data_IF_782798088221
#
_entry.id   IF_782798088221
#
_cell.length_a   1.000
_cell.length_b   1.000
_cell.length_c   1.000
_cell.angle_alpha   90.00
_cell.angle_beta   90.00
_cell.angle_gamma   90.00
#
_symmetry.space_group_name_H-M   'P 1'
#
loop_
_entity.id
_entity.type
_entity.pdbx_description
1 polymer ?
#
# COMPACT_ATOMS: atom_id res chain seq x y z
N UNK A 1 37.92 23.91 12.05
CA UNK A 1 37.71 23.06 12.09
C UNK A 1 36.54 22.68 13.06
N UNK A 2 35.10 22.88 13.58
CA UNK A 2 34.58 22.84 14.91
C UNK A 2 33.14 22.94 14.16
N UNK A 3 33.22 24.15 13.33
CA UNK A 3 31.55 24.47 13.20
C UNK A 3 30.79 23.86 12.02
N UNK A 4 31.78 23.44 11.20
CA UNK A 4 31.93 22.76 10.42
C UNK A 4 31.05 21.39 10.09
N UNK A 5 31.60 20.76 11.07
CA UNK A 5 32.08 19.08 11.29
C UNK A 5 30.50 19.01 12.80
N UNK A 6 30.07 20.02 12.65
CA UNK A 6 28.82 20.16 13.75
C UNK A 6 27.81 20.54 13.02
N UNK A 7 27.67 21.30 11.72
CA UNK A 7 26.63 21.37 10.69
C UNK A 7 26.78 20.28 9.95
N UNK A 8 27.32 19.11 9.35
CA UNK A 8 27.13 18.23 9.29
C UNK A 8 26.49 17.17 9.92
N UNK A 9 27.06 17.13 10.99
CA UNK A 9 26.50 16.01 11.90
C UNK A 9 25.12 16.45 12.40
N UNK A 10 24.90 17.59 12.23
CA UNK A 10 22.82 18.28 12.39
C UNK A 10 22.41 17.26 11.14
N UNK A 11 23.29 17.62 10.03
CA UNK A 11 22.31 17.29 8.47
C UNK A 11 22.06 15.96 8.57
N UNK A 12 22.80 14.90 9.08
CA UNK A 12 23.22 13.96 9.23
C UNK A 12 22.14 12.96 10.45
N UNK A 13 21.87 13.52 11.53
CA UNK A 13 20.72 13.24 12.51
C UNK A 13 19.51 13.70 11.89
N UNK A 14 19.42 15.10 11.42
CA UNK A 14 18.06 15.55 10.23
C UNK A 14 17.98 14.12 9.59
N UNK A 15 18.54 13.51 8.55
CA UNK A 15 18.65 12.75 7.60
C UNK A 15 18.18 11.54 8.29
N UNK A 16 18.79 11.18 9.21
CA UNK A 16 18.32 9.71 10.19
C UNK A 16 17.15 10.18 10.58
N UNK A 17 16.71 11.01 11.25
CA UNK A 17 15.47 11.62 11.87
C UNK A 17 14.36 11.81 10.81
N UNK A 18 14.87 11.82 9.42
CA UNK A 18 13.53 11.83 8.22
C UNK A 18 13.44 10.25 7.67
N UNK A 19 15.10 9.89 7.14
CA UNK A 19 14.75 8.60 7.40
C UNK A 19 13.86 7.22 8.02
N UNK A 20 14.12 7.23 9.72
CA UNK A 20 14.33 6.49 10.17
C UNK A 20 12.44 6.96 10.65
N UNK A 21 12.12 8.28 10.50
CA UNK A 21 10.39 8.23 10.77
C UNK A 21 9.75 7.84 9.63
N UNK A 22 10.32 7.87 8.49
CA UNK A 22 9.78 7.04 7.26
C UNK A 22 9.64 6.11 7.58
N UNK A 23 11.02 4.86 7.70
CA UNK A 23 10.73 3.59 7.86
C UNK A 23 9.90 3.30 9.10
N UNK A 24 9.56 3.72 10.39
CA UNK A 24 8.71 3.46 11.48
C UNK A 24 7.44 3.73 10.88
N UNK A 25 7.50 4.53 10.22
CA UNK A 25 5.82 5.36 9.58
C UNK A 25 5.50 4.16 8.56
N UNK A 26 6.09 4.24 7.90
CA UNK A 26 5.65 2.83 6.73
C UNK A 26 5.55 1.58 7.49
N UNK A 27 6.13 1.18 8.90
CA UNK A 27 5.64 -0.03 10.03
C UNK A 27 4.50 0.38 10.55
N UNK A 28 4.19 1.34 10.71
CA UNK A 28 3.36 1.63 11.75
C UNK A 28 1.59 1.73 10.38
N UNK A 29 2.01 1.90 9.50
CA UNK A 29 0.86 1.59 8.13
C UNK A 29 0.47 0.59 8.14
N UNK A 30 1.80 0.13 8.01
CA UNK A 30 1.61 -1.71 7.74
C UNK A 30 0.72 -2.32 8.65
N UNK A 31 1.12 -1.84 10.02
CA UNK A 31 0.68 -2.80 11.46
C UNK A 31 -0.97 -2.17 11.11
N UNK A 32 -0.73 -0.69 10.92
CA UNK A 32 -2.72 -0.63 11.07
C UNK A 32 -3.11 -1.10 9.78
N UNK A 33 -2.43 -1.03 8.64
CA UNK A 33 -3.45 -2.19 7.61
C UNK A 33 -3.55 -3.29 7.90
N UNK A 34 -2.22 -4.45 8.62
CA UNK A 34 -2.74 -5.47 9.17
C UNK A 34 -3.85 -5.67 9.96
N UNK A 35 -4.15 -5.14 10.68
CA UNK A 35 -5.04 -5.26 11.90
C UNK A 35 -6.18 -4.41 11.46
N UNK A 36 -6.53 -3.02 10.84
CA UNK A 36 -7.84 -2.55 10.34
C UNK A 36 -8.10 -2.42 9.14
N UNK A 37 -7.50 -2.88 8.10
CA UNK A 37 -7.95 -2.63 6.63
C UNK A 37 -8.63 -3.26 6.56
N UNK A 38 -9.20 -4.50 6.70
CA UNK A 38 -10.38 -5.33 6.41
C UNK A 38 -11.35 -4.40 6.80
N UNK A 39 -11.39 -3.82 7.61
CA UNK A 39 -12.53 -2.88 8.20
C UNK A 39 -12.38 -1.41 7.44
N UNK A 40 -11.36 -1.07 7.16
CA UNK A 40 -11.67 0.20 6.02
C UNK A 40 -12.93 0.20 5.14
N UNK A 41 -13.96 0.63 4.93
CA UNK A 41 -15.01 0.99 3.87
C UNK A 41 -13.95 1.70 2.43
N UNK A 42 -13.65 2.68 3.03
CA UNK A 42 -12.28 3.66 1.99
C UNK A 42 -11.24 4.34 2.60
N UNK A 43 -10.45 3.97 1.95
CA UNK A 43 -9.33 5.20 2.70
C UNK A 43 -9.36 6.32 1.13
N UNK A 44 -9.04 7.20 2.15
CA UNK A 44 -8.83 8.43 1.72
C UNK A 44 -7.23 9.05 0.63
N UNK A 45 -7.55 9.07 -0.30
CA UNK A 45 -6.00 9.15 -1.53
C UNK A 45 -5.29 10.72 -1.15
N UNK A 46 -6.18 11.49 -0.50
CA UNK A 46 -5.63 12.97 -0.48
C UNK A 46 -5.22 13.53 0.84
N UNK A 47 -4.65 12.28 1.48
CA UNK A 47 -4.26 12.40 3.21
C UNK A 47 -2.39 12.28 2.71
N UNK A 48 -1.73 12.99 2.90
CA UNK A 48 -0.03 13.13 2.55
C UNK A 48 0.78 11.89 3.48
N UNK A 49 -0.15 11.49 4.37
CA UNK A 49 0.78 10.31 4.57
C UNK A 49 0.07 9.06 4.08
N UNK A 50 -0.76 8.76 3.49
CA UNK A 50 -1.46 7.59 2.89
C UNK A 50 -0.32 8.32 1.11
N UNK A 51 0.26 9.14 0.49
CA UNK A 51 1.19 9.74 -0.40
C UNK A 51 2.26 9.18 0.19
N UNK A 52 2.59 9.50 1.09
CA UNK A 52 4.18 8.88 1.09
C UNK A 52 4.23 7.52 1.05
N UNK A 53 3.43 6.78 1.97
CA UNK A 53 3.61 5.09 1.76
C UNK A 53 2.98 4.88 0.25
N UNK A 54 1.85 5.38 -0.68
CA UNK A 54 2.59 4.87 -1.81
C UNK A 54 3.63 5.20 -2.36
N UNK A 55 4.88 6.18 -2.29
CA UNK A 55 5.52 6.94 -2.63
C UNK A 55 6.79 5.77 -2.07
N UNK A 56 7.02 4.98 -1.17
CA UNK A 56 7.73 3.88 -1.13
C UNK A 56 7.42 2.73 -1.86
N UNK A 57 5.98 2.38 -1.92
CA UNK A 57 5.11 1.31 -2.50
C UNK A 57 5.46 1.04 -4.05
N UNK A 58 5.10 2.34 -4.93
CA UNK A 58 5.18 2.46 -6.21
C UNK A 58 6.59 1.34 -7.15
N UNK A 59 7.41 1.06 -6.58
CA UNK A 59 8.78 0.49 -6.96
C UNK A 59 7.95 -0.90 -7.62
N UNK A 60 7.00 -1.18 -7.22
CA UNK A 60 6.40 -2.96 -7.66
C UNK A 60 5.44 -2.69 -8.65
N UNK A 61 5.34 -3.26 -9.54
CA UNK A 61 4.05 -3.43 -10.54
C UNK A 61 3.49 -4.42 -10.33
N UNK A 62 2.18 -4.34 -9.69
CA UNK A 62 1.37 -5.48 -10.47
C UNK A 62 0.32 -5.75 -11.69
N UNK A 63 0.65 -6.96 -11.75
CA UNK A 63 -0.54 -7.17 -13.05
C UNK A 63 -1.53 -7.04 -12.48
N UNK A 64 -2.79 -5.85 -12.99
CA UNK A 64 -4.23 -5.97 -12.52
C UNK A 64 -4.93 -7.21 -13.32
N UNK A 65 -6.05 -7.79 -12.74
CA UNK A 65 -7.06 -8.54 -13.96
C UNK A 65 -7.64 -7.76 -14.72
N UNK A 66 -8.34 -8.42 -16.31
CA UNK A 66 -8.85 -7.63 -16.98
C UNK A 66 -10.05 -7.00 -16.24
N UNK A 67 -11.03 -5.94 -16.66
CA UNK A 67 -11.97 -5.46 -16.54
C UNK A 67 -13.22 -6.78 -16.19
N UNK A 68 -13.40 -7.72 -16.84
CA UNK A 68 -14.36 -8.46 -16.67
C UNK A 68 -14.32 -9.32 -15.45
N UNK A 69 -12.43 -9.82 -15.55
CA UNK A 69 -12.46 -10.34 -13.92
C UNK A 69 -12.81 -9.55 -12.99
N UNK A 70 -11.99 -8.45 -12.81
CA UNK A 70 -12.52 -7.54 -12.15
C UNK A 70 -14.54 -7.52 -11.82
N UNK A 71 -14.53 -7.32 -12.53
CA UNK A 71 -16.29 -7.15 -12.51
C UNK A 71 -16.89 -8.48 -11.79
N UNK A 72 -16.54 -9.83 -12.59
CA UNK A 72 -16.90 -11.18 -12.14
C UNK A 72 -16.58 -11.47 -10.13
N UNK A 73 -15.03 -11.07 -10.25
CA UNK A 73 -14.45 -10.85 -8.73
C UNK A 73 -15.38 -9.40 -7.49
N UNK A 74 -16.15 -8.42 -8.23
CA UNK A 74 -17.02 -7.57 -7.67
C UNK A 74 -18.16 -8.21 -7.29
N UNK A 75 -18.96 -8.51 -7.97
CA UNK A 75 -20.36 -9.45 -8.16
C UNK A 75 -20.18 -10.21 -6.93
N UNK A 76 -19.15 -11.02 -6.65
CA UNK A 76 -19.31 -11.88 -5.52
C UNK A 76 -19.75 -13.42 -6.17
N UNK A 77 -19.25 -13.84 -7.96
CA UNK A 77 -19.43 -14.64 -8.24
C UNK A 77 -17.71 -15.53 -7.56
N UNK A 78 -17.97 -16.56 -6.94
CA UNK A 78 -16.88 -17.69 -6.38
C UNK A 78 -16.19 -17.99 -7.60
N UNK A 79 -15.00 -17.24 -8.02
CA UNK A 79 -14.18 -17.74 -8.41
C UNK A 79 -13.33 -18.69 -7.27
N UNK A 80 -12.45 -19.96 -7.28
CA UNK A 80 -12.30 -20.78 -6.55
C UNK A 80 -10.59 -20.14 -5.85
N UNK A 81 -11.08 -19.23 -5.33
CA UNK A 81 -9.62 -18.34 -4.75
C UNK A 81 -9.09 -19.55 -3.37
N UNK A 82 -8.11 -20.00 -3.70
CA UNK A 82 -7.04 -20.63 -2.79
C UNK A 82 -6.62 -19.28 -2.10
N UNK A 83 -7.22 -19.39 -0.55
CA UNK A 83 -6.65 -18.04 0.35
C UNK A 83 -5.25 -18.28 0.54
N UNK A 84 -3.90 -17.61 -0.76
CA UNK A 84 -2.91 -17.36 0.09
C UNK A 84 -2.99 -15.96 0.98
N UNK A 85 -2.02 -16.29 2.10
CA UNK A 85 -1.06 -15.13 2.52
C UNK A 85 -1.07 -14.13 1.38
N UNK A 86 -1.87 -13.36 1.06
CA UNK A 86 -0.95 -12.26 0.53
C UNK A 86 -0.33 -11.23 1.48
N UNK A 87 0.80 -10.44 0.90
CA UNK A 87 1.28 -9.47 1.69
C UNK A 87 0.42 -8.32 1.55
N UNK A 88 0.44 -7.68 3.05
CA UNK A 88 -0.49 -6.48 2.66
C UNK A 88 0.10 -5.53 2.10
N UNK A 89 1.74 -5.28 1.84
CA UNK A 89 1.98 -4.64 0.86
C UNK A 89 1.36 -4.94 -0.26
N UNK A 90 1.02 -5.90 -0.93
CA UNK A 90 0.94 -6.29 -2.05
C UNK A 90 -0.90 -6.21 -2.30
N UNK A 91 -1.58 -5.57 -1.55
CA UNK A 91 -2.82 -5.40 -1.51
C UNK A 91 -2.59 -4.13 -1.45
N UNK A 92 -1.88 -3.56 -0.52
CA UNK A 92 -1.93 -1.88 -0.90
C UNK A 92 -1.75 -1.13 -2.62
N UNK A 93 -0.86 -2.06 -2.96
CA UNK A 93 -0.06 -1.73 -4.74
C UNK A 93 -1.39 -2.10 -5.59
N UNK A 94 -1.92 -3.14 -5.11
CA UNK A 94 -3.59 -3.40 -6.08
C UNK A 94 -4.56 -2.80 -5.83
N UNK A 95 -5.11 -2.28 -4.46
CA UNK A 95 -5.80 -1.12 -4.71
C UNK A 95 -5.38 0.45 -4.79
N UNK A 96 -3.97 0.81 -4.43
CA UNK A 96 -3.77 1.91 -5.23
C UNK A 96 -3.57 2.33 -6.60
N UNK A 97 -3.52 0.98 -7.26
CA UNK A 97 -3.09 1.12 -8.80
C UNK A 97 -5.00 1.17 -9.21
N UNK A 98 -5.48 0.36 -8.56
CA UNK A 98 -7.66 0.47 -9.04
C UNK A 98 -7.43 1.59 -8.61
N UNK A 99 -7.54 2.38 -8.00
CA UNK A 99 -8.07 3.61 -7.35
C UNK A 99 -7.37 4.64 -8.82
N UNK A 100 -6.04 4.44 -9.03
CA UNK A 100 -5.19 5.64 -9.78
C UNK A 100 -5.90 5.40 -11.38
N UNK A 101 -6.72 3.92 -11.54
CA UNK A 101 -7.14 3.73 -13.13
C UNK A 101 -8.99 3.96 -12.71
N UNK A 102 -9.12 4.97 -12.02
CA UNK A 102 -10.76 4.95 -11.16
C UNK A 102 -11.45 4.17 -11.00
N UNK A 103 -11.29 3.23 -10.68
CA UNK A 103 -12.09 2.17 -9.66
C UNK A 103 -12.44 3.08 -8.34
N UNK A 104 -14.00 2.72 -8.28
CA UNK A 104 -14.63 2.85 -6.46
C UNK A 104 -14.67 1.48 -6.40
N UNK A 105 -13.51 1.47 -5.38
CA UNK A 105 -13.90 -0.06 -4.55
C UNK A 105 -13.15 -0.03 -3.27
N UNK A 106 -13.73 -0.54 -2.54
CA UNK A 106 -13.81 -1.01 -1.07
C UNK A 106 -11.95 -1.74 -1.00
N UNK A 107 -10.78 -1.46 0.40
CA UNK A 107 -9.95 -2.18 0.77
C UNK A 107 -10.02 -3.61 0.67
N UNK A 108 -11.58 -4.20 1.18
CA UNK A 108 -11.94 -5.62 1.12
C UNK A 108 -12.33 -6.11 -0.74
N UNK A 109 -12.71 -5.38 -1.29
CA UNK A 109 -12.46 -5.43 -2.51
C UNK A 109 -11.52 -5.67 -3.58
N UNK A 110 -10.37 -4.72 -3.02
CA UNK A 110 -8.99 -5.01 -3.72
C UNK A 110 -8.09 -5.85 -2.62
N UNK A 111 -8.45 -6.33 -1.60
CA UNK A 111 -7.66 -7.74 -0.88
C UNK A 111 -8.20 -8.91 -1.52
N UNK A 112 -9.52 -9.07 -2.28
CA UNK A 112 -10.33 -10.06 -2.95
C UNK A 112 -9.51 -10.20 -4.61
N UNK A 113 -9.39 -9.16 -5.33
CA UNK A 113 -8.44 -9.04 -6.45
C UNK A 113 -7.36 -8.99 -6.45
N UNK A 114 -6.02 -8.82 -4.88
CA UNK A 114 -5.09 -9.24 -4.87
C UNK A 114 -4.82 -10.80 -4.67
N UNK A 115 -6.10 -11.43 -3.63
CA UNK A 115 -5.65 -12.73 -3.78
C UNK A 115 -6.03 -13.60 -4.89
N UNK A 116 -7.06 -13.24 -6.00
CA UNK A 116 -6.90 -13.47 -7.07
C UNK A 116 -5.31 -13.53 -8.12
N UNK A 117 -4.95 -12.21 -8.23
CA UNK A 117 -3.76 -11.72 -9.20
C UNK A 117 -2.03 -12.93 -8.35
N UNK A 118 -2.64 -12.73 -7.02
CA UNK A 118 -1.38 -13.46 -6.55
C UNK A 118 -1.29 -14.47 -6.36
N UNK A 119 -2.12 -15.60 -6.93
CA UNK A 119 -2.98 -17.01 -7.48
C UNK A 119 -2.17 -16.94 -8.86
N UNK A 120 -2.29 -16.15 -9.70
CA UNK A 120 -1.86 -16.17 -11.42
C UNK A 120 -0.14 -16.24 -11.10
#
# INVERSE_FOLDING_TARGET
MKEQDLRIQRLEEMFTFMIHPLAILDSLLISFFRHYGSELANIYFGDPIIDLFWAGIKKEKVQIPSNEIIMRLLSGEELLLNKKNVPISYIAIVYYELKSNGYKISWKQASTIASYTYNL
#
